data_IF_588549385935
#
_entry.id   IF_588549385935
#
_cell.length_a   1.000
_cell.length_b   1.000
_cell.length_c   1.000
_cell.angle_alpha   90.00
_cell.angle_beta   90.00
_cell.angle_gamma   90.00
#
_symmetry.space_group_name_H-M   'P 1'
#
loop_
_entity.id
_entity.type
_entity.pdbx_description
1 polymer ?
#
# COMPACT_ATOMS: atom_id res chain seq x y z
N UNK A 1 -11.37 1.57 36.61
CA UNK A 1 -10.97 2.31 35.61
C UNK A 1 -11.11 1.68 34.37
N UNK A 2 -10.68 0.64 34.05
CA UNK A 2 -11.87 0.04 33.01
C UNK A 2 -12.72 -0.42 32.37
N UNK A 3 -13.72 -0.55 33.06
CA UNK A 3 -14.98 -0.74 32.93
C UNK A 3 -15.88 1.02 32.52
N UNK A 4 -14.93 2.07 33.06
CA UNK A 4 -15.45 3.35 32.71
C UNK A 4 -14.58 3.96 31.31
N UNK A 5 -13.74 3.13 31.02
CA UNK A 5 -13.47 3.39 29.78
C UNK A 5 -13.72 2.65 28.11
N UNK A 6 -14.35 1.39 29.35
CA UNK A 6 -15.49 0.43 28.29
C UNK A 6 -16.26 0.94 27.71
N UNK A 7 -17.10 1.73 28.84
CA UNK A 7 -17.99 2.25 28.26
C UNK A 7 -18.25 3.74 27.86
N UNK A 8 -17.34 4.33 27.50
CA UNK A 8 -17.26 5.49 26.94
C UNK A 8 -16.75 4.88 25.51
N UNK A 9 -15.59 4.04 25.29
CA UNK A 9 -15.12 3.93 24.09
C UNK A 9 -16.54 2.83 22.91
N UNK A 10 -17.32 2.06 23.91
CA UNK A 10 -18.80 1.31 22.98
C UNK A 10 -19.17 2.14 21.77
N UNK A 11 -19.45 3.47 21.83
CA UNK A 11 -20.62 3.50 20.97
C UNK A 11 -19.78 3.83 19.38
N UNK A 12 -18.04 3.79 19.84
CA UNK A 12 -17.55 3.92 18.60
C UNK A 12 -16.58 2.68 18.26
N UNK A 13 -16.06 1.94 19.49
CA UNK A 13 -15.53 0.56 18.97
C UNK A 13 -16.65 -1.17 18.08
N UNK A 14 -17.95 -0.76 19.02
CA UNK A 14 -18.64 -1.56 18.30
C UNK A 14 -18.93 -1.88 16.76
N UNK A 15 -19.25 -0.68 16.08
CA UNK A 15 -19.90 -0.77 14.60
C UNK A 15 -18.24 -0.76 13.89
N UNK A 16 -16.69 -0.34 14.54
CA UNK A 16 -15.60 -1.25 13.60
C UNK A 16 -15.13 -2.97 14.28
N UNK A 17 -15.53 -2.67 15.16
CA UNK A 17 -15.61 -4.49 15.64
C UNK A 17 -16.69 -5.27 14.74
N UNK A 18 -17.63 -4.67 14.58
CA UNK A 18 -18.84 -5.73 13.65
C UNK A 18 -18.87 -5.65 12.27
N UNK A 19 -18.09 -4.12 11.98
CA UNK A 19 -17.54 -4.27 10.55
C UNK A 19 -16.69 -5.19 9.76
N UNK A 20 -15.78 -5.23 10.80
CA UNK A 20 -14.60 -5.55 10.61
C UNK A 20 -15.01 -7.29 10.37
N UNK A 21 -15.53 -7.83 11.94
CA UNK A 21 -15.71 -9.44 11.82
C UNK A 21 -16.56 -9.78 10.87
N UNK A 22 -17.75 -9.07 10.27
CA UNK A 22 -18.52 -9.15 9.14
C UNK A 22 -17.85 -8.95 7.93
N UNK A 23 -16.69 -8.38 7.69
CA UNK A 23 -15.88 -8.67 6.56
C UNK A 23 -15.41 -10.14 6.61
N UNK A 24 -15.01 -10.48 7.57
CA UNK A 24 -13.75 -11.75 8.25
C UNK A 24 -14.47 -12.62 8.02
N UNK A 25 -15.77 -12.57 8.37
CA UNK A 25 -16.56 -13.66 8.12
C UNK A 25 -16.70 -14.13 6.63
N UNK A 26 -16.94 -13.16 5.81
CA UNK A 26 -17.29 -13.24 4.25
C UNK A 26 -15.88 -13.56 3.83
N UNK A 27 -14.78 -13.28 4.17
CA UNK A 27 -13.87 -13.63 4.23
C UNK A 27 -13.39 -15.14 3.98
N UNK A 28 -14.09 -15.49 5.22
CA UNK A 28 -13.40 -17.01 6.03
C UNK A 28 -14.42 -17.96 5.29
N UNK A 29 -16.18 -17.40 4.73
CA UNK A 29 -17.05 -18.10 4.05
C UNK A 29 -15.99 -18.90 2.48
N UNK A 30 -15.69 -17.54 1.95
CA UNK A 30 -15.08 -17.84 0.47
C UNK A 30 -14.03 -17.86 0.45
N UNK A 31 -13.05 -17.92 1.15
CA UNK A 31 -11.33 -18.32 1.30
C UNK A 31 -11.33 -19.97 0.61
N UNK A 32 -11.83 -20.54 1.61
CA UNK A 32 -11.54 -22.06 0.85
C UNK A 32 -12.00 -22.28 -0.83
N UNK A 33 -12.56 -21.91 -1.47
CA UNK A 33 -12.72 -22.13 -2.36
C UNK A 33 -12.22 -21.20 -3.03
N UNK A 34 -11.22 -20.37 -2.94
CA UNK A 34 -10.39 -19.54 -3.98
C UNK A 34 -8.72 -20.91 -3.66
N UNK A 35 -8.40 -21.41 -2.62
CA UNK A 35 -7.54 -22.17 -2.52
C UNK A 35 -7.79 -23.04 -3.26
N UNK A 36 -8.90 -24.14 -3.56
CA UNK A 36 -9.39 -25.19 -4.03
C UNK A 36 -9.27 -24.77 -5.89
N UNK A 37 -9.63 -24.05 -5.90
CA UNK A 37 -9.25 -23.57 -7.63
C UNK A 37 -8.33 -22.83 -7.97
N UNK A 38 -7.40 -22.42 -7.38
CA UNK A 38 -5.94 -22.12 -6.98
C UNK A 38 -5.11 -22.46 -8.46
N UNK A 39 -5.24 -24.03 -8.50
CA UNK A 39 -4.98 -24.65 -9.16
C UNK A 39 -4.74 -25.00 -10.46
N UNK A 40 -6.34 -24.14 -10.83
CA UNK A 40 -6.40 -23.99 -12.56
C UNK A 40 -5.57 -22.94 -13.26
N UNK A 41 -5.42 -22.75 -14.81
CA UNK A 41 -4.77 -22.26 -15.53
C UNK A 41 -5.77 -20.84 -15.58
N UNK A 42 -7.21 -20.86 -15.16
CA UNK A 42 -8.12 -19.66 -16.09
C UNK A 42 -8.25 -19.39 -14.52
N UNK A 43 -7.74 -19.64 -13.13
CA UNK A 43 -8.24 -19.35 -12.20
C UNK A 43 -8.33 -17.49 -11.70
N UNK A 44 -7.80 -16.60 -12.25
CA UNK A 44 -7.75 -15.06 -12.13
C UNK A 44 -9.20 -14.38 -13.43
N UNK A 45 -9.65 -15.39 -14.02
CA UNK A 45 -10.74 -15.34 -15.11
C UNK A 45 -12.29 -16.17 -14.02
N UNK A 46 -11.75 -17.02 -13.43
CA UNK A 46 -12.93 -17.44 -12.49
C UNK A 46 -12.91 -17.00 -11.23
N UNK A 47 -12.22 -15.98 -10.26
CA UNK A 47 -12.02 -15.33 -9.94
C UNK A 47 -13.16 -13.57 -10.02
N UNK A 48 -12.37 -13.03 -11.30
CA UNK A 48 -12.96 -11.90 -11.79
C UNK A 48 -14.33 -11.84 -12.20
N UNK A 49 -15.15 -12.99 -12.81
CA UNK A 49 -16.59 -13.27 -12.73
C UNK A 49 -17.17 -13.50 -11.69
N UNK A 50 -16.48 -13.38 -10.47
CA UNK A 50 -17.35 -13.29 -9.41
C UNK A 50 -17.38 -12.27 -8.63
N UNK A 51 -18.59 -11.27 -8.70
CA UNK A 51 -18.73 -9.96 -8.20
C UNK A 51 -18.17 -10.00 -6.49
N UNK A 52 -18.57 -11.24 -6.42
CA UNK A 52 -18.63 -11.08 -4.67
C UNK A 52 -17.07 -10.88 -3.84
N UNK A 53 -16.41 -11.89 -5.19
CA UNK A 53 -15.10 -12.18 -4.61
C UNK A 53 -14.13 -10.73 -5.06
N UNK A 54 -14.27 -10.19 -6.40
CA UNK A 54 -14.10 -8.83 -6.52
C UNK A 54 -14.35 -7.58 -5.91
N UNK A 55 -15.97 -7.67 -5.48
CA UNK A 55 -16.17 -6.90 -4.04
C UNK A 55 -15.59 -7.07 -2.41
N UNK A 56 -15.06 -8.26 -2.27
CA UNK A 56 -14.55 -8.50 -1.12
C UNK A 56 -12.83 -8.42 -0.81
N UNK A 57 -12.26 -8.06 -2.51
CA UNK A 57 -10.87 -7.98 -2.50
C UNK A 57 -10.46 -6.43 -2.14
N UNK A 58 -11.24 -5.44 -3.33
CA UNK A 58 -11.66 -4.16 -2.79
C UNK A 58 -12.22 -3.60 -1.59
N UNK A 59 -13.25 -4.25 -1.13
CA UNK A 59 -13.46 -3.79 0.36
C UNK A 59 -12.46 -4.21 1.80
N UNK A 60 -11.50 -5.38 0.93
CA UNK A 60 -10.12 -5.90 2.25
C UNK A 60 -9.34 -4.84 2.27
N UNK A 61 -8.91 -4.12 1.05
CA UNK A 61 -7.76 -3.10 0.78
C UNK A 61 -8.19 -1.97 1.24
N UNK A 62 -10.04 -1.42 1.12
CA UNK A 62 -10.37 -0.50 1.79
C UNK A 62 -10.35 -0.55 3.04
N UNK A 63 -10.82 -1.29 3.54
CA UNK A 63 -10.48 -1.85 5.42
C UNK A 63 -9.66 -1.14 5.70
N UNK A 64 -8.30 -1.78 5.13
CA UNK A 64 -7.12 -2.05 5.90
C UNK A 64 -6.60 -0.07 5.97
N UNK A 65 -6.59 0.32 4.61
CA UNK A 65 -6.12 1.23 4.61
C UNK A 65 -7.29 2.78 5.70
N UNK A 66 -8.29 2.18 5.42
CA UNK A 66 -9.69 2.94 6.13
C UNK A 66 -9.55 2.98 7.64
N UNK A 67 -8.92 1.85 8.00
CA UNK A 67 -8.70 1.38 9.99
C UNK A 67 -7.79 2.46 10.67
N UNK A 68 -6.78 2.88 10.14
CA UNK A 68 -5.91 3.82 11.22
C UNK A 68 -6.80 4.98 10.57
N UNK A 69 -7.46 5.55 9.78
CA UNK A 69 -8.27 6.46 10.19
C UNK A 69 -9.53 6.80 11.07
N UNK A 70 -9.93 5.55 11.11
CA UNK A 70 -11.02 4.87 12.30
C UNK A 70 -10.40 5.01 13.46
N UNK A 71 -9.36 4.65 13.50
CA UNK A 71 -8.68 4.48 14.97
C UNK A 71 -8.06 5.36 15.59
N UNK A 72 -7.43 6.31 14.33
CA UNK A 72 -7.26 7.56 15.24
C UNK A 72 -8.27 8.86 15.18
N UNK A 73 -9.35 8.79 14.43
CA UNK A 73 -9.97 9.97 14.53
C UNK A 73 -11.40 9.50 15.41
N UNK A 74 -11.65 8.20 15.61
CA UNK A 74 -12.64 7.87 16.73
C UNK A 74 -12.81 7.26 17.78
N UNK A 75 -11.02 6.35 18.44
CA UNK A 75 -10.45 6.02 19.16
C UNK A 75 -9.16 6.99 19.69
N UNK A 76 -8.55 7.30 19.05
CA UNK A 76 -7.75 8.28 19.51
C UNK A 76 -7.48 9.63 19.94
N UNK A 77 -8.57 10.18 19.36
CA UNK A 77 -8.51 11.89 19.79
C UNK A 77 -9.71 11.57 20.63
N UNK A 78 -10.81 10.86 20.73
CA UNK A 78 -11.50 11.53 21.59
C UNK A 78 -10.77 10.95 23.05
N UNK A 79 -9.98 10.17 23.36
CA UNK A 79 -9.75 9.76 24.58
C UNK A 79 -9.37 10.52 25.48
N UNK A 80 -8.75 11.51 25.20
CA UNK A 80 -8.15 12.51 25.67
C UNK A 80 -9.18 14.22 25.50
N UNK A 81 -9.03 14.20 24.53
CA UNK A 81 -10.10 15.39 23.65
C UNK A 81 -11.08 15.67 25.12
N UNK A 82 -12.54 14.89 24.56
CA UNK A 82 -13.72 14.73 25.04
C UNK A 82 -13.36 15.14 27.04
N UNK A 83 -12.52 14.13 27.40
CA UNK A 83 -12.64 14.74 29.12
C UNK A 83 -11.71 15.82 29.29
N UNK A 84 -11.09 16.52 28.45
CA UNK A 84 -10.70 17.45 28.81
C UNK A 84 -11.63 18.74 28.57
N UNK A 85 -12.52 18.68 27.52
CA UNK A 85 -13.52 19.39 26.88
C UNK A 85 -15.23 19.33 27.72
N UNK A 86 -15.26 18.36 28.64
CA UNK A 86 -16.29 17.95 29.84
C UNK A 86 -15.77 18.33 30.87
N UNK A 87 -14.51 18.79 31.48
CA UNK A 87 -13.65 18.62 32.60
C UNK A 87 -13.79 17.35 33.30
N UNK A 88 -14.06 16.41 32.71
CA UNK A 88 -14.13 15.43 33.56
C UNK A 88 -13.04 14.69 34.28
N UNK A 89 -12.10 15.31 33.96
CA UNK A 89 -10.41 14.65 34.14
C UNK A 89 -10.61 15.32 35.36
N UNK A 90 -11.28 16.50 36.18
CA UNK A 90 -10.65 16.81 37.87
C UNK A 90 -11.21 16.11 38.31
N UNK A 91 -12.37 15.36 38.05
CA UNK A 91 -12.95 14.38 39.04
C UNK A 91 -11.94 13.08 39.03
N UNK A 92 -11.41 12.29 38.12
CA UNK A 92 -10.43 11.19 37.57
C UNK A 92 -9.39 11.45 38.57
N UNK A 93 -8.40 12.74 38.44
CA UNK A 93 -7.05 12.95 39.19
C UNK A 93 -7.37 13.04 40.66
N UNK A 94 -8.37 13.52 41.02
CA UNK A 94 -8.97 13.19 42.83
C UNK A 94 -8.85 12.14 43.54
N UNK A 95 -9.08 11.11 43.06
CA UNK A 95 -9.25 9.79 43.50
C UNK A 95 -8.43 8.81 43.12
N UNK A 96 -7.12 9.09 43.93
CA UNK A 96 -5.85 8.31 44.21
C UNK A 96 -5.08 7.98 43.02
N UNK A 97 -5.64 8.02 41.58
CA UNK A 97 -4.75 7.49 39.99
C UNK A 97 -3.92 8.91 39.76
N UNK A 98 -2.82 8.34 39.84
CA UNK A 98 -1.59 9.59 39.02
C UNK A 98 -1.85 9.37 37.61
N UNK A 99 -1.81 10.70 37.30
CA UNK A 99 -1.72 11.25 35.98
C UNK A 99 -1.39 10.25 34.73
N UNK A 100 -0.28 9.83 35.27
CA UNK A 100 0.68 8.94 34.23
C UNK A 100 0.42 7.28 33.98
N UNK A 101 -0.41 6.77 35.30
CA UNK A 101 -1.13 5.66 35.30
C UNK A 101 -2.71 5.39 35.00
N UNK A 102 -3.35 6.78 34.98
CA UNK A 102 -4.58 7.04 34.06
C UNK A 102 -4.49 7.05 32.32
N UNK A 103 -3.01 7.68 32.10
CA UNK A 103 -2.82 7.66 30.55
C UNK A 103 -2.45 6.21 29.93
N UNK A 104 -1.49 5.39 31.18
CA UNK A 104 -0.77 4.42 30.69
C UNK A 104 -2.02 3.33 30.40
N UNK A 105 -2.68 3.35 31.54
CA UNK A 105 -3.52 2.06 31.51
C UNK A 105 -4.62 2.57 30.41
N UNK A 106 -5.11 3.40 29.95
CA UNK A 106 -5.94 3.45 28.75
C UNK A 106 -5.39 3.43 27.27
N UNK A 107 -4.22 4.22 27.28
CA UNK A 107 -3.51 4.35 26.08
C UNK A 107 -2.97 2.94 25.73
N UNK A 108 -2.28 1.87 26.65
CA UNK A 108 -2.09 0.46 26.73
C UNK A 108 -3.39 -0.21 26.37
N UNK A 109 -4.44 -0.20 26.74
CA UNK A 109 -5.41 -1.00 26.68
C UNK A 109 -6.04 -0.75 25.19
N UNK A 110 -6.05 0.69 24.60
CA UNK A 110 -6.69 0.48 23.24
C UNK A 110 -5.30 0.59 22.44
N UNK A 111 -4.14 0.61 22.91
CA UNK A 111 -3.65 0.08 22.16
C UNK A 111 -3.05 -1.79 21.06
N UNK A 112 -3.28 -2.22 22.70
CA UNK A 112 -3.48 -3.94 22.72
C UNK A 112 -4.48 -3.96 21.55
N UNK A 113 -5.75 -3.47 21.54
CA UNK A 113 -6.90 -3.67 20.73
C UNK A 113 -6.57 -3.20 19.56
N UNK A 114 -6.54 -2.04 19.67
CA UNK A 114 -6.03 -1.69 17.82
C UNK A 114 -5.29 -2.72 17.10
N UNK A 115 -3.66 -2.86 18.20
CA UNK A 115 -3.36 -4.14 17.78
C UNK A 115 -3.73 -5.30 17.23
N UNK A 116 -4.59 -5.79 18.04
CA UNK A 116 -5.25 -6.61 17.52
C UNK A 116 -5.98 -6.77 16.84
N UNK A 117 -7.41 -5.62 16.59
CA UNK A 117 -8.06 -5.32 15.32
C UNK A 117 -7.62 -5.46 14.15
N UNK A 118 -6.36 -4.54 14.20
CA UNK A 118 -5.61 -4.21 13.06
C UNK A 118 -4.49 -5.79 12.40
N UNK A 119 -3.86 -6.53 13.24
CA UNK A 119 -3.57 -7.19 13.12
C UNK A 119 -4.66 -8.63 12.36
N UNK A 120 -5.62 -9.12 13.37
CA UNK A 120 -6.57 -9.73 12.48
C UNK A 120 -7.12 -9.49 11.44
N UNK A 121 -7.39 -8.10 11.20
CA UNK A 121 -7.59 -7.77 9.51
C UNK A 121 -6.53 -7.84 8.62
N UNK A 122 -5.56 -7.72 8.77
CA UNK A 122 -4.44 -7.70 8.05
C UNK A 122 -4.00 -9.02 7.73
N UNK A 123 -3.75 -10.07 9.09
CA UNK A 123 -4.15 -11.59 8.67
C UNK A 123 -5.11 -12.19 7.70
N UNK A 124 -6.39 -12.11 7.74
CA UNK A 124 -7.42 -12.24 7.09
C UNK A 124 -7.99 -11.93 5.82
N UNK A 125 -7.32 -10.18 5.11
CA UNK A 125 -7.19 -9.69 3.55
C UNK A 125 -5.70 -10.92 3.41
N UNK A 126 -4.92 -10.70 4.06
CA UNK A 126 -3.81 -11.13 3.60
C UNK A 126 -3.71 -12.86 3.28
N UNK A 127 -4.41 -13.86 4.06
CA UNK A 127 -4.80 -14.94 3.93
C UNK A 127 -6.02 -15.15 2.42
N UNK A 128 -7.14 -14.59 2.42
CA UNK A 128 -8.00 -14.69 1.40
C UNK A 128 -7.08 -14.39 0.41
N UNK A 129 -6.50 -12.99 0.24
CA UNK A 129 -5.63 -12.76 -1.44
C UNK A 129 -4.78 -13.62 -1.54
N UNK A 130 -3.74 -14.35 -0.63
CA UNK A 130 -2.79 -15.59 -0.91
C UNK A 130 -2.73 -16.07 -2.42
N UNK A 131 -3.91 -16.75 -2.37
CA UNK A 131 -3.89 -17.33 -3.73
C UNK A 131 -3.66 -16.40 -5.06
N UNK A 132 -4.31 -15.28 -4.75
CA UNK A 132 -4.47 -14.63 -5.79
C UNK A 132 -3.12 -13.83 -6.06
N UNK A 133 -2.39 -13.20 -4.70
CA UNK A 133 -1.38 -12.81 -4.90
C UNK A 133 -0.07 -13.99 -5.43
N UNK A 134 -0.19 -15.22 -5.12
CA UNK A 134 0.86 -16.18 -5.95
C UNK A 134 0.55 -16.38 -7.17
N UNK A 135 -0.91 -16.10 -7.85
CA UNK A 135 -0.92 -16.40 -9.23
C UNK A 135 -0.46 -15.10 -10.10
N UNK A 136 -0.88 -14.17 -9.33
CA UNK A 136 -0.23 -12.71 -10.08
C UNK A 136 1.61 -12.88 -10.11
N UNK A 137 1.80 -13.20 -8.78
CA UNK A 137 3.09 -13.37 -8.56
C UNK A 137 3.79 -14.05 -9.77
N UNK A 138 3.32 -15.11 -10.38
CA UNK A 138 3.27 -16.11 -11.22
C UNK A 138 3.50 -15.62 -12.53
N UNK A 139 2.88 -14.36 -12.84
CA UNK A 139 2.82 -14.25 -14.19
C UNK A 139 1.43 -13.81 -14.38
N UNK A 140 0.29 -14.71 -13.89
CA UNK A 140 -0.71 -14.57 -14.28
C UNK A 140 -1.34 -12.70 -13.71
N UNK A 141 -2.60 -12.23 -14.71
CA UNK A 141 -2.97 -11.36 -14.60
C UNK A 141 -4.00 -10.71 -15.15
N UNK A 142 -5.18 -10.57 -15.06
CA UNK A 142 -6.11 -9.34 -15.24
C UNK A 142 -6.82 -8.33 -14.80
N UNK A 143 -7.60 -7.57 -15.44
CA UNK A 143 -7.41 -5.92 -15.56
C UNK A 143 -7.95 -5.81 -14.19
N UNK A 144 -8.77 -6.87 -13.34
CA UNK A 144 -8.81 -6.67 -11.79
C UNK A 144 -7.54 -7.08 -11.09
N UNK A 145 -6.88 -8.01 -11.43
CA UNK A 145 -5.83 -8.52 -10.45
C UNK A 145 -3.98 -8.43 -11.90
N UNK A 146 -4.05 -7.31 -12.04
CA UNK A 146 -3.03 -6.65 -12.37
C UNK A 146 -1.28 -6.21 -12.04
N UNK A 147 -1.88 -6.16 -10.57
CA UNK A 147 -0.91 -5.23 -9.54
C UNK A 147 -0.33 -6.51 -8.52
N UNK A 148 1.10 -6.38 -8.58
CA UNK A 148 1.72 -7.15 -7.59
C UNK A 148 1.68 -6.82 -6.31
N UNK A 149 1.58 -7.83 -5.24
CA UNK A 149 1.51 -7.67 -3.49
C UNK A 149 2.08 -6.80 -3.39
N UNK A 150 3.76 -6.55 -4.01
CA UNK A 150 4.51 -5.98 -3.40
C UNK A 150 4.41 -3.86 -3.89
N UNK A 151 3.35 -3.65 -5.11
CA UNK A 151 3.41 -2.58 -5.40
C UNK A 151 2.73 -1.58 -4.52
N UNK A 152 2.97 -0.23 -4.78
CA UNK A 152 2.75 0.68 -3.65
C UNK A 152 1.08 0.84 -3.03
N UNK A 153 0.28 0.26 -3.89
CA UNK A 153 -0.92 0.11 -4.53
C UNK A 153 -1.44 -0.79 -3.17
N UNK A 154 -1.17 -1.62 -3.32
CA UNK A 154 -1.30 -2.99 -2.57
C UNK A 154 -0.74 -3.22 -1.36
N UNK A 155 0.38 -2.72 -1.36
CA UNK A 155 1.34 -3.18 -0.32
C UNK A 155 1.10 -2.73 1.07
N UNK A 156 0.70 -1.35 1.00
CA UNK A 156 -0.17 -0.93 2.76
C UNK A 156 -1.29 -1.73 2.90
N UNK A 157 -1.83 -2.70 2.43
CA UNK A 157 -3.07 -3.26 2.04
C UNK A 157 -2.60 -4.97 2.96
N UNK A 158 -1.54 -4.86 3.13
CA UNK A 158 -0.99 -6.79 2.85
C UNK A 158 -0.04 -6.47 4.34
N UNK A 159 0.14 -7.83 4.73
CA UNK A 159 0.92 -8.05 5.55
C UNK A 159 0.78 -7.00 6.89
N UNK A 160 2.10 -6.92 7.67
CA UNK A 160 2.25 -6.43 9.16
C UNK A 160 2.03 -4.52 8.73
N UNK A 161 2.23 -4.07 7.74
CA UNK A 161 2.22 -2.54 7.70
C UNK A 161 0.87 -1.91 8.33
N UNK A 162 -0.67 -2.56 7.87
CA UNK A 162 -1.35 -2.13 8.61
C UNK A 162 -1.82 -1.62 10.34
N UNK A 163 -0.94 -2.49 10.56
CA UNK A 163 -0.74 -2.81 12.62
C UNK A 163 0.28 -1.24 12.56
N UNK A 164 1.20 -1.18 11.73
CA UNK A 164 2.06 0.19 12.33
C UNK A 164 1.17 1.31 12.15
N UNK A 165 0.81 1.62 10.80
CA UNK A 165 -0.22 2.19 10.82
C UNK A 165 -1.37 2.90 11.78
N UNK A 166 -2.04 1.76 12.03
CA UNK A 166 -3.34 1.63 13.15
C UNK A 166 -2.52 2.50 14.95
N UNK A 167 -1.75 1.83 14.73
CA UNK A 167 -0.83 2.16 16.27
C UNK A 167 -0.15 3.46 16.03
N UNK A 168 0.30 3.94 14.96
CA UNK A 168 0.96 5.42 14.51
C UNK A 168 -0.48 6.29 14.63
N UNK A 169 -1.67 5.69 13.76
CA UNK A 169 -2.56 6.80 13.95
C UNK A 169 -3.70 7.35 15.37
N UNK A 170 -3.53 5.95 15.78
CA UNK A 170 -3.93 6.41 17.80
C UNK A 170 -3.32 7.21 18.34
N UNK A 171 -1.77 7.07 18.30
CA UNK A 171 -0.63 7.69 19.05
C UNK A 171 -1.10 9.20 18.35
N UNK A 172 -1.45 9.41 17.63
CA UNK A 172 -1.51 11.02 16.67
C UNK A 172 -2.88 10.95 16.96
N UNK A 173 -3.74 10.64 17.06
CA UNK A 173 -5.04 11.10 17.71
C UNK A 173 -5.31 11.30 19.06
N UNK A 174 -4.34 10.61 19.92
CA UNK A 174 -3.99 10.70 20.75
C UNK A 174 -3.76 12.20 21.51
N UNK A 175 -2.46 12.62 20.87
CA UNK A 175 -1.68 14.01 20.99
C UNK A 175 -2.13 14.68 20.44
N UNK A 176 -3.14 14.57 19.00
CA UNK A 176 -3.74 15.98 18.56
C UNK A 176 -5.19 16.36 19.94
N UNK A 177 -5.87 15.61 20.53
CA UNK A 177 -6.87 15.21 21.73
C UNK A 177 -5.84 16.16 22.91
N UNK A 178 -4.71 15.99 23.30
CA UNK A 178 -3.96 16.30 24.48
C UNK A 178 -3.72 18.14 24.25
N UNK A 179 -3.45 18.17 22.48
CA UNK A 179 -2.38 19.78 22.24
C UNK A 179 -4.39 20.18 22.06
N UNK A 180 -4.97 20.19 21.28
CA UNK A 180 -6.62 21.24 20.71
C UNK A 180 -7.19 20.64 21.81
N UNK A 181 -7.82 19.78 22.74
CA UNK A 181 -8.60 19.46 24.27
C UNK A 181 -10.14 19.90 23.83
N UNK A 182 -10.39 20.01 22.26
CA UNK A 182 -11.80 19.94 21.47
C UNK A 182 -12.17 18.47 20.75
N UNK A 183 -12.77 17.74 20.88
CA UNK A 183 -13.09 16.57 19.97
C UNK A 183 -12.89 16.69 18.53
N UNK A 184 -13.48 17.25 17.92
CA UNK A 184 -13.99 17.41 17.05
C UNK A 184 -12.94 18.23 15.65
N UNK A 185 -12.73 19.17 16.26
CA UNK A 185 -11.51 19.97 15.86
C UNK A 185 -9.90 18.69 15.79
N UNK A 186 -9.68 18.32 17.17
CA UNK A 186 -8.77 17.24 17.18
C UNK A 186 -9.06 15.75 16.04
N UNK A 187 -10.03 15.21 16.10
CA UNK A 187 -10.85 14.66 15.02
C UNK A 187 -10.09 15.06 13.62
N UNK A 188 -10.66 15.85 13.11
CA UNK A 188 -9.97 16.72 11.50
C UNK A 188 -8.94 16.59 11.81
N UNK A 189 -7.61 17.23 12.34
CA UNK A 189 -6.55 17.21 12.26
C UNK A 189 -6.15 15.96 12.01
N UNK A 190 -6.53 15.10 12.99
CA UNK A 190 -5.66 13.33 13.35
C UNK A 190 -6.03 12.87 11.54
N UNK A 191 -7.25 12.91 11.06
CA UNK A 191 -7.61 12.60 9.67
C UNK A 191 -6.64 13.20 8.71
N UNK A 192 -6.44 14.31 8.35
CA UNK A 192 -5.43 14.90 7.84
C UNK A 192 -3.87 14.60 8.14
N UNK A 193 -3.65 14.06 9.21
CA UNK A 193 -2.54 13.80 9.41
C UNK A 193 -1.95 12.49 8.94
N UNK A 194 -3.34 11.76 9.24
CA UNK A 194 -3.22 9.75 8.84
C UNK A 194 -2.69 10.06 7.01
N UNK A 195 -4.29 10.68 6.76
CA UNK A 195 -3.82 10.44 5.56
C UNK A 195 -2.28 11.07 4.59
N UNK A 196 -2.00 11.97 5.12
CA UNK A 196 -0.30 12.66 5.09
C UNK A 196 0.54 11.95 5.23
N UNK A 197 0.34 10.96 6.22
CA UNK A 197 1.40 9.38 6.40
C UNK A 197 1.16 9.00 5.49
N UNK A 198 -0.05 8.01 5.28
CA UNK A 198 -0.21 7.23 3.46
C UNK A 198 -0.32 7.56 2.63
N UNK A 199 0.55 8.92 2.34
CA UNK A 199 0.82 9.54 1.02
C UNK A 199 2.36 9.71 1.33
N UNK A 200 3.28 10.41 1.78
CA UNK A 200 4.51 10.68 2.31
C UNK A 200 5.23 9.75 2.27
N UNK A 201 4.63 8.27 3.55
CA UNK A 201 5.63 7.45 3.72
C UNK A 201 5.91 6.39 2.64
N UNK A 202 4.92 6.35 1.77
CA UNK A 202 5.25 5.43 0.09
C UNK A 202 6.20 6.24 -0.55
N UNK A 203 5.65 7.84 -0.85
CA UNK A 203 6.41 8.24 -1.62
C UNK A 203 7.71 8.87 -1.41
N UNK A 204 7.94 8.72 -0.13
CA UNK A 204 9.44 9.15 0.27
C UNK A 204 10.33 8.38 1.04
N UNK A 205 9.77 7.74 1.98
CA UNK A 205 10.47 6.55 2.89
C UNK A 205 10.59 5.55 2.42
N UNK A 206 9.41 4.99 1.72
CA UNK A 206 10.04 3.12 1.13
C UNK A 206 10.81 3.35 -0.01
N UNK A 207 11.34 4.20 -0.80
CA UNK A 207 12.36 4.10 -1.43
C UNK A 207 13.61 4.39 -0.78
N UNK A 208 13.98 4.56 0.39
CA UNK A 208 15.19 4.17 1.43
C UNK A 208 15.37 3.45 2.29
N UNK A 209 14.03 2.55 2.47
CA UNK A 209 13.80 1.44 3.19
C UNK A 209 14.14 0.13 2.78
N UNK A 210 14.54 -0.22 1.22
CA UNK A 210 15.09 -1.22 0.41
C UNK A 210 16.00 -0.90 -0.24
N UNK A 211 17.36 -1.64 -0.45
CA UNK A 211 17.97 -1.30 -1.91
C UNK A 211 17.40 -1.79 -3.43
N UNK A 212 17.22 -0.79 -4.51
CA UNK A 212 16.54 -1.97 -5.58
C UNK A 212 17.60 -2.46 -6.54
N UNK A 213 17.14 -3.89 -7.42
CA UNK A 213 18.10 -4.29 -7.95
C UNK A 213 18.15 -3.73 -9.64
N UNK A 214 19.02 -3.82 -9.70
CA UNK A 214 19.19 -3.22 -11.72
C UNK A 214 19.44 -4.42 -12.31
N UNK A 215 18.71 -4.82 -13.47
CA UNK A 215 19.05 -5.61 -14.18
C UNK A 215 19.03 -5.36 -15.55
N UNK A 216 20.21 -5.63 -16.55
CA UNK A 216 20.21 -5.09 -17.91
C UNK A 216 19.76 -6.67 -19.04
N UNK A 217 18.44 -6.22 -19.71
CA UNK A 217 18.01 -6.92 -20.33
C UNK A 217 18.17 -6.74 -21.71
N UNK A 218 18.56 -7.69 -22.84
CA UNK A 218 18.63 -7.54 -23.92
C UNK A 218 17.07 -7.73 -24.32
N UNK A 219 16.68 -6.40 -25.47
CA UNK A 219 15.41 -6.45 -25.99
C UNK A 219 15.53 -7.55 -26.72
N UNK A 220 14.10 -7.94 -26.87
CA UNK A 220 13.66 -8.84 -27.67
C UNK A 220 12.39 -9.03 -28.12
N UNK A 221 11.79 -9.99 -28.71
CA UNK A 221 10.61 -9.66 -29.19
C UNK A 221 9.15 -10.15 -28.71
N UNK A 222 9.95 -11.06 -28.04
CA UNK A 222 9.41 -12.33 -26.93
C UNK A 222 8.86 -10.97 -25.26
N UNK A 223 10.08 -10.55 -25.09
CA UNK A 223 9.66 -9.65 -24.28
C UNK A 223 8.97 -8.30 -24.51
N UNK A 224 8.89 -7.59 -25.13
CA UNK A 224 8.66 -6.23 -25.96
C UNK A 224 7.00 -5.95 -25.27
N UNK A 225 6.48 -5.40 -24.38
CA UNK A 225 5.69 -4.80 -24.39
C UNK A 225 5.04 -3.66 -24.99
N UNK A 226 5.50 -2.76 -25.38
CA UNK A 226 5.12 -1.26 -25.91
C UNK A 226 6.27 -0.82 -25.91
N UNK A 227 5.83 0.33 -27.38
CA UNK A 227 7.04 1.68 -27.57
C UNK A 227 5.69 2.93 -27.39
N UNK A 228 6.42 3.58 -26.33
CA UNK A 228 6.02 5.17 -26.54
C UNK A 228 6.32 6.10 -27.46
N UNK A 229 5.12 6.19 -28.41
CA UNK A 229 5.79 7.10 -29.64
C UNK A 229 5.43 8.36 -29.14
N UNK A 230 5.98 10.02 -29.54
CA UNK A 230 5.90 10.93 -29.17
C UNK A 230 5.60 11.46 -31.18
N UNK A 231 4.69 12.52 -30.90
CA UNK A 231 3.93 13.43 -32.51
C UNK A 231 2.80 12.54 -32.60
N UNK A 232 2.20 11.72 -32.61
CA UNK A 232 0.83 11.26 -33.22
C UNK A 232 -0.24 11.63 -32.06
N UNK A 233 -0.96 12.40 -32.14
CA UNK A 233 -1.83 12.69 -31.33
C UNK A 233 -3.08 12.27 -32.07
N UNK A 234 -3.60 11.90 -33.28
CA UNK A 234 -4.63 11.09 -33.23
C UNK A 234 -4.22 9.40 -34.50
N UNK A 235 -5.61 8.49 -34.72
CA UNK A 235 -4.96 7.65 -35.53
C UNK A 235 -4.86 7.94 -36.95
N UNK A 236 -3.70 7.41 -37.35
CA UNK A 236 -3.23 8.08 -38.68
C UNK A 236 -1.58 9.35 -38.61
N UNK A 237 -1.50 9.64 -37.68
CA UNK A 237 -0.51 10.69 -37.66
C UNK A 237 0.63 9.70 -37.55
N UNK A 238 1.58 10.43 -38.36
CA UNK A 238 2.97 10.18 -38.11
C UNK A 238 4.02 10.14 -37.07
N UNK A 239 4.18 9.03 -37.19
CA UNK A 239 4.98 8.79 -35.63
C UNK A 239 6.53 9.76 -35.99
N UNK A 240 7.35 10.89 -35.09
CA UNK A 240 7.83 11.67 -35.31
C UNK A 240 9.17 10.76 -34.32
N UNK A 241 9.18 10.40 -33.22
CA UNK A 241 9.48 9.60 -32.39
C UNK A 241 9.04 8.50 -31.60
N UNK A 242 10.19 8.09 -31.09
CA UNK A 242 9.94 6.74 -30.11
C UNK A 242 10.54 7.68 -28.47
N UNK A 243 9.59 7.50 -27.99
CA UNK A 243 10.72 8.29 -26.25
C UNK A 243 11.30 7.11 -25.32
N UNK A 244 10.07 5.89 -25.84
CA UNK A 244 10.38 4.66 -24.45
C UNK A 244 10.26 3.76 -25.04
N UNK A 245 11.11 2.62 -24.84
CA UNK A 245 10.47 0.71 -25.19
C UNK A 245 10.59 0.35 -23.54
N UNK A 246 9.06 -0.24 -23.41
CA UNK A 246 9.20 -1.07 -22.43
C UNK A 246 8.72 -2.44 -22.90
N UNK A 247 10.03 -3.29 -22.00
CA UNK A 247 9.99 -4.21 -21.70
C UNK A 247 9.24 -5.28 -20.57
N UNK A 248 8.85 -6.12 -20.62
CA UNK A 248 9.21 -7.03 -19.43
C UNK A 248 10.08 -7.86 -18.93
N UNK A 249 10.40 -8.06 -18.06
CA UNK A 249 11.37 -8.58 -17.06
C UNK A 249 10.52 -10.04 -17.21
N UNK A 250 12.15 -11.09 -16.97
CA UNK A 250 11.94 -12.09 -16.45
C UNK A 250 11.39 -12.29 -15.29
N UNK A 251 11.31 -11.22 -14.29
CA UNK A 251 10.89 -11.26 -12.92
C UNK A 251 9.44 -10.59 -12.85
N UNK A 252 8.77 -11.89 -12.78
CA UNK A 252 6.94 -11.88 -11.88
C UNK A 252 7.14 -11.34 -10.70
N UNK A 253 5.37 -10.46 -10.87
CA UNK A 253 5.02 -9.93 -9.78
C UNK A 253 6.28 -8.80 -8.94
N UNK A 254 6.88 -8.17 -9.73
CA UNK A 254 8.20 -7.07 -9.13
C UNK A 254 7.57 -5.73 -9.36
N UNK A 255 8.26 -5.14 -8.26
CA UNK A 255 7.60 -3.35 -8.16
C UNK A 255 8.53 -2.90 -8.65
N UNK A 256 8.51 -2.57 -10.13
CA UNK A 256 9.28 -1.56 -11.41
C UNK A 256 9.65 -0.17 -11.06
N UNK A 257 10.73 0.47 -10.97
CA UNK A 257 10.86 1.63 -10.94
C UNK A 257 11.10 2.45 -11.59
N UNK A 258 12.06 1.96 -12.80
CA UNK A 258 12.36 2.59 -14.05
C UNK A 258 12.43 1.41 -14.88
N UNK A 259 12.56 1.52 -16.27
CA UNK A 259 12.48 0.73 -17.40
C UNK A 259 12.89 1.70 -18.78
N UNK A 260 14.15 1.90 -18.44
CA UNK A 260 15.33 2.80 -19.41
C UNK A 260 15.99 1.72 -20.20
N UNK A 261 16.11 2.55 -21.88
CA UNK A 261 16.65 1.77 -23.00
C UNK A 261 18.00 2.74 -22.75
N UNK A 262 18.90 2.28 -22.57
CA UNK A 262 20.51 1.86 -22.53
C UNK A 262 21.34 1.77 -23.87
N UNK A 263 22.15 2.93 -24.63
CA UNK A 263 23.16 2.90 -25.73
C UNK A 263 24.24 1.78 -25.00
N UNK A 264 24.98 1.16 -26.09
CA UNK A 264 26.45 0.33 -25.75
C UNK A 264 27.46 0.80 -24.55
N UNK A 265 27.02 2.52 -24.64
CA UNK A 265 28.26 3.19 -24.13
C UNK A 265 27.22 3.77 -22.10
N UNK A 266 26.60 2.72 -21.91
CA UNK A 266 25.49 2.58 -21.06
C UNK A 266 24.52 4.51 -20.48
N UNK A 267 24.73 4.68 -21.69
CA UNK A 267 24.20 5.92 -21.72
C UNK A 267 22.44 6.14 -21.94
N UNK A 268 21.46 6.76 -20.80
CA UNK A 268 20.10 6.71 -21.04
C UNK A 268 19.63 7.78 -22.25
N UNK A 269 18.91 7.55 -23.07
CA UNK A 269 18.72 7.60 -24.03
C UNK A 269 17.24 8.24 -23.82
N UNK A 270 17.19 9.69 -23.67
CA UNK A 270 15.76 10.28 -23.93
C UNK A 270 14.45 10.17 -25.40
N UNK A 271 15.48 10.24 -26.36
CA UNK A 271 14.61 9.97 -27.36
C UNK A 271 15.49 8.75 -28.09
N UNK A 272 14.56 7.27 -28.71
CA UNK A 272 15.34 6.87 -29.47
C UNK A 272 14.90 6.64 -31.25
N UNK A 273 16.37 6.16 -31.28
CA UNK A 273 15.86 6.11 -33.88
C UNK A 273 14.40 6.09 -33.73
N UNK A 274 14.38 6.52 -34.71
CA UNK A 274 12.97 6.72 -35.71
C UNK A 274 12.57 5.54 -35.73
N UNK A 275 13.84 4.69 -36.30
CA UNK A 275 13.59 3.47 -36.72
C UNK A 275 13.48 2.18 -35.74
N UNK A 276 13.19 2.33 -34.62
CA UNK A 276 12.80 1.62 -33.56
C UNK A 276 11.17 0.91 -33.35
N UNK A 277 10.43 2.25 -33.98
CA UNK A 277 9.14 2.29 -34.85
C UNK A 277 9.04 0.51 -35.42
N UNK A 278 9.80 0.24 -36.26
CA UNK A 278 9.96 -1.06 -37.13
C UNK A 278 9.77 -2.42 -35.87
N UNK A 279 10.53 -2.25 -34.76
CA UNK A 279 10.20 -3.27 -33.82
C UNK A 279 8.54 -3.40 -33.03
N UNK A 280 7.98 -2.13 -33.40
CA UNK A 280 6.31 -2.35 -32.70
C UNK A 280 5.46 -2.53 -33.42
N UNK A 281 5.88 -2.85 -35.12
CA UNK A 281 5.06 -3.85 -35.95
C UNK A 281 4.27 -2.66 -36.58
N UNK A 282 3.90 -3.05 -37.38
CA UNK A 282 2.99 -1.69 -38.74
C UNK A 282 1.49 -1.10 -38.42
N UNK A 283 1.32 0.19 -38.31
CA UNK A 283 0.57 0.93 -37.75
C UNK A 283 -0.55 0.68 -38.02
N UNK A 284 -1.72 1.11 -37.13
CA UNK A 284 -3.21 0.52 -37.92
C UNK A 284 -3.51 0.90 -39.06
N UNK A 285 -3.94 -0.30 -39.55
CA UNK A 285 -4.46 -0.67 -41.34
C UNK A 285 -3.26 -0.49 -41.93
N UNK A 286 -2.15 -1.27 -41.94
CA UNK A 286 -1.15 -0.96 -42.44
C UNK A 286 -0.67 -2.46 -42.73
N UNK A 287 0.06 -3.01 -43.52
CA UNK A 287 0.90 -4.39 -43.89
C UNK A 287 1.89 -4.49 -43.28
N UNK A 288 2.26 -5.38 -42.51
CA UNK A 288 4.15 -5.80 -41.62
C UNK A 288 4.83 -5.83 -43.21
N UNK A 289 5.99 -5.14 -43.00
CA UNK A 289 6.86 -5.24 -44.13
C UNK A 289 7.33 -7.05 -43.61
N UNK A 290 7.67 -8.02 -44.20
CA UNK A 290 8.13 -9.23 -43.82
C UNK A 290 9.65 -9.46 -43.53
N UNK A 291 9.44 -9.63 -42.14
CA UNK A 291 11.08 -9.76 -41.48
C UNK A 291 11.68 -8.32 -40.97
N UNK A 292 10.65 -6.94 -41.12
CA UNK A 292 10.92 -6.13 -40.97
C UNK A 292 11.25 -6.15 -39.00
N UNK A 293 10.58 -6.77 -38.31
CA UNK A 293 10.62 -6.67 -36.85
C UNK A 293 11.84 -7.55 -36.36
N UNK A 294 11.82 -8.22 -37.01
CA UNK A 294 12.94 -9.30 -37.09
C UNK A 294 14.51 -8.58 -36.73
N UNK A 295 15.16 -8.01 -37.88
CA UNK A 295 15.62 -7.05 -38.33
C UNK A 295 15.85 -5.87 -37.54
N UNK A 296 15.10 -5.25 -37.20
CA UNK A 296 14.84 -4.14 -35.68
C UNK A 296 15.49 -4.27 -34.60
N UNK A 297 15.07 -5.95 -34.33
CA UNK A 297 15.64 -6.66 -33.01
C UNK A 297 16.89 -6.56 -33.41
N UNK A 298 17.42 -7.61 -34.45
CA UNK A 298 18.97 -7.93 -34.78
C UNK A 298 19.56 -6.71 -34.45
N UNK A 299 19.28 -4.97 -35.01
CA UNK A 299 20.13 -4.23 -35.18
C UNK A 299 20.04 -3.20 -33.61
N UNK A 300 18.99 -3.80 -32.72
CA UNK A 300 18.98 -2.96 -31.45
C UNK A 300 20.89 -3.84 -30.76
N UNK A 301 20.28 -5.04 -31.07
CA UNK A 301 21.21 -6.23 -30.51
C UNK A 301 23.12 -5.81 -30.75
N UNK A 302 22.68 -5.46 -32.81
CA UNK A 302 24.02 -5.24 -32.87
C UNK A 302 24.48 -3.68 -32.31
N UNK A 303 23.56 -3.08 -32.39
CA UNK A 303 24.36 -1.09 -31.77
C UNK A 303 24.16 -1.12 -30.52
N UNK A 304 24.50 -2.22 -29.68
CA UNK A 304 24.48 -2.97 -27.84
C UNK A 304 23.55 -2.37 -27.14
N UNK A 305 22.11 -1.54 -27.67
CA UNK A 305 20.54 -1.36 -27.08
C UNK A 305 20.95 -2.47 -26.38
N UNK A 306 20.44 -2.08 -24.25
CA UNK A 306 19.95 -3.21 -23.33
C UNK A 306 18.86 -2.02 -22.72
N UNK A 307 17.98 -2.98 -22.31
CA UNK A 307 16.72 -2.22 -21.16
C UNK A 307 17.46 -2.16 -19.67
N UNK A 308 17.72 -1.06 -19.31
CA UNK A 308 17.78 -0.95 -17.52
C UNK A 308 16.74 -1.30 -16.72
N UNK A 309 16.51 -1.85 -16.02
CA UNK A 309 14.89 -1.76 -15.25
C UNK A 309 15.39 -2.04 -14.15
N UNK A 310 15.30 -1.33 -13.19
CA UNK A 310 15.76 -1.17 -11.55
C UNK A 310 14.21 -1.47 -11.07
N UNK A 311 14.18 -2.80 -10.06
CA UNK A 311 13.23 -3.11 -9.43
C UNK A 311 13.14 -3.15 -8.19
N UNK A 312 12.40 -3.76 -7.58
CA UNK A 312 12.32 -4.65 -5.95
C UNK A 312 11.67 -6.01 -6.18
N UNK A 313 12.27 -6.85 -6.42
CA UNK A 313 11.65 -8.12 -6.18
C UNK A 313 11.10 -8.78 -5.40
N UNK A 314 10.10 -9.57 -5.49
CA UNK A 314 8.43 -10.26 -4.68
C UNK A 314 9.44 -10.44 -3.52
N UNK A 315 10.61 -10.87 -3.24
CA UNK A 315 11.51 -11.41 -2.04
C UNK A 315 11.72 -10.40 -0.62
N UNK A 316 11.66 -9.72 -1.55
CA UNK A 316 12.04 -8.24 -0.66
C UNK A 316 11.24 -7.83 0.47
N UNK A 317 9.70 -8.21 -0.47
CA UNK A 317 8.06 -7.95 0.12
C UNK A 317 8.16 -7.94 1.92
N UNK A 318 8.61 -9.15 2.21
CA UNK A 318 8.77 -9.24 3.78
C UNK A 318 9.37 -8.62 4.50
N UNK A 319 10.67 -7.68 4.14
CA UNK A 319 12.05 -7.22 4.54
C UNK A 319 11.58 -5.81 4.62
N UNK A 320 10.62 -5.20 3.57
CA UNK A 320 10.15 -3.73 3.55
C UNK A 320 9.12 -4.01 4.33
N UNK A 321 7.99 -4.93 4.40
CA UNK A 321 6.89 -4.94 5.55
C UNK A 321 7.51 -4.97 6.83
N UNK A 322 8.89 -5.31 7.08
CA UNK A 322 8.83 -5.22 8.79
C UNK A 322 9.89 -3.99 9.16
N UNK A 323 10.49 -3.39 7.68
CA UNK A 323 11.66 -2.41 8.04
C UNK A 323 10.02 -1.11 8.23
N UNK A 324 9.48 -1.11 7.41
CA UNK A 324 8.36 -0.35 7.38
C UNK A 324 7.61 -0.16 8.54
N UNK A 325 6.85 -1.43 8.80
CA UNK A 325 6.15 -1.68 10.61
C UNK A 325 7.09 -1.48 11.66
N UNK A 326 8.39 -1.32 11.73
CA UNK A 326 9.35 -1.22 12.37
C UNK A 326 9.04 0.66 12.84
N UNK A 327 9.78 1.06 11.86
CA UNK A 327 9.46 2.53 11.74
C UNK A 327 8.11 3.19 12.36
N UNK A 328 7.17 2.05 11.66
CA UNK A 328 5.82 3.34 11.83
C UNK A 328 5.67 3.05 14.15
N UNK A 329 6.29 2.14 13.99
CA UNK A 329 6.21 1.47 15.92
C UNK A 329 7.03 2.32 16.43
N UNK A 330 8.35 3.06 15.86
CA UNK A 330 9.33 3.79 16.45
C UNK A 330 8.83 5.09 16.88
N UNK A 331 7.83 5.56 15.73
CA UNK A 331 7.91 7.30 15.93
C UNK A 331 5.96 7.15 16.36
N UNK A 332 5.37 5.76 16.66
CA UNK A 332 4.30 5.55 17.31
C UNK A 332 4.93 5.67 18.75
N UNK A 333 5.68 4.96 19.05
CA UNK A 333 5.87 4.67 20.69
C UNK A 333 6.68 6.31 21.02
N UNK A 334 7.72 7.00 20.42
CA UNK A 334 8.06 8.36 20.37
C UNK A 334 6.68 9.11 20.58
N UNK A 335 6.07 9.60 19.63
CA UNK A 335 4.63 10.07 20.24
C UNK A 335 3.84 10.00 21.52
N UNK A 336 3.74 8.53 21.96
CA UNK A 336 3.04 7.99 22.66
C UNK A 336 4.18 8.67 24.24
N UNK A 337 5.36 8.89 24.91
CA UNK A 337 6.57 9.68 24.83
C UNK A 337 6.08 10.52 25.21
N UNK A 338 5.68 11.66 23.96
CA UNK A 338 5.29 12.92 23.95
C UNK A 338 4.19 13.07 24.72
N UNK A 339 3.44 12.31 24.65
CA UNK A 339 1.67 12.58 25.21
C UNK A 339 2.25 12.13 26.68
N UNK A 340 2.87 11.48 27.42
CA UNK A 340 3.18 11.33 28.69
C UNK A 340 3.82 12.20 29.37
N UNK A 341 5.06 12.83 28.44
CA UNK A 341 5.71 14.40 29.34
C UNK A 341 4.26 15.62 29.36
N UNK A 342 4.17 15.83 28.05
CA UNK A 342 3.24 16.81 28.02
C UNK A 342 1.95 16.79 29.50
N UNK A 343 1.47 15.37 29.41
CA UNK A 343 0.43 15.51 30.68
C UNK A 343 1.26 14.94 31.68
N UNK A 344 2.85 15.28 32.05
CA UNK A 344 3.14 15.76 33.51
C UNK A 344 3.47 17.24 33.56
N UNK A 345 3.67 18.02 32.26
CA UNK A 345 4.04 19.33 32.49
C UNK A 345 2.67 20.38 32.20
N UNK A 346 1.89 19.92 31.07
CA UNK A 346 1.20 21.35 30.86
C UNK A 346 -0.54 21.13 30.97
N UNK A 347 -0.77 20.36 31.29
CA UNK A 347 -2.59 19.94 31.75
C UNK A 347 -2.53 20.14 32.85
N UNK A 348 -3.13 21.57 33.43
CA UNK A 348 -3.71 22.32 34.10
C UNK A 348 -4.69 20.59 35.40
#
# INVERSE_FOLDING_TARGET
MIWLTWRQMRPQAVPTALGVALLLAALAATGPSLGDAAESSSFLDGVTSDGLKVTLYYAGIAAAYALPAVVGAFWGAPMVARELETRTHRLAWSQSVTRTRWLATKLGLTALVTAAVAGVLAWGVTWWAGPIDRAVTAGDRTDVFAVARIEPALFGARGSVPIGYALLALAIGVLAGLVIRRTVPAMAVTLVLIVAAQVLVPAVLRAHLAEPETTATSITDENLVGLLVGGAEGPGDEITSVEEIQVSTEGTGEWELSNVTVDADGTTLATLPKWVVDCGGPPPGESAKAGAREACFERLTADGYQQQVTSYPSSAFWTLQWRETALLLVLALGLGGLCFWRVRGDVP
#
